data_IF_318871080939
#
_entry.id   IF_318871080939
#
_cell.length_a   1.000
_cell.length_b   1.000
_cell.length_c   1.000
_cell.angle_alpha   90.00
_cell.angle_beta   90.00
_cell.angle_gamma   90.00
#
_symmetry.space_group_name_H-M   'P 1'
#
loop_
_entity.id
_entity.type
_entity.pdbx_description
1 polymer ?
#
# COMPACT_ATOMS: atom_id res chain seq x y z
N UNK A 1 74.57 -2.40 30.19
CA UNK A 1 73.47 -1.60 30.00
C UNK A 1 73.21 -1.44 28.93
N UNK A 2 73.69 -2.44 27.57
CA UNK A 2 73.73 -1.92 26.11
C UNK A 2 72.02 -2.68 25.72
N UNK A 3 72.24 -4.21 26.33
CA UNK A 3 70.99 -5.31 25.59
C UNK A 3 69.72 -5.19 25.93
N UNK A 4 69.43 -4.20 26.35
CA UNK A 4 68.04 -4.27 26.87
C UNK A 4 67.21 -3.08 25.88
N UNK A 5 67.61 -1.95 25.38
CA UNK A 5 67.45 -1.22 24.08
C UNK A 5 67.57 -1.60 22.82
N UNK A 6 68.19 -3.05 22.92
CA UNK A 6 68.32 -3.71 21.44
C UNK A 6 66.85 -4.28 21.04
N UNK A 7 66.77 -5.15 22.48
CA UNK A 7 65.07 -5.57 21.88
C UNK A 7 63.98 -4.95 21.75
N UNK A 8 64.36 -3.61 22.42
CA UNK A 8 62.67 -2.55 22.22
C UNK A 8 62.79 -1.93 21.03
N UNK A 9 63.91 -2.13 20.73
CA UNK A 9 63.47 -1.37 18.99
C UNK A 9 63.17 -2.47 18.03
N UNK A 10 64.12 -3.63 18.10
CA UNK A 10 63.40 -4.79 17.50
C UNK A 10 61.87 -5.31 17.35
N UNK A 11 61.11 -4.89 17.87
CA UNK A 11 60.18 -5.14 18.72
C UNK A 11 58.90 -3.96 18.00
N UNK A 12 59.75 -2.84 18.07
CA UNK A 12 59.17 -1.68 17.54
C UNK A 12 58.88 -2.19 15.96
N UNK A 13 60.01 -2.07 15.38
CA UNK A 13 60.36 -1.82 13.94
C UNK A 13 59.17 -3.46 13.16
N UNK A 14 59.09 -4.62 14.21
CA UNK A 14 58.28 -5.70 13.62
C UNK A 14 56.33 -4.84 13.94
N UNK A 15 56.53 -4.29 15.05
CA UNK A 15 54.77 -3.97 14.79
C UNK A 15 54.91 -2.74 13.78
N UNK A 16 55.47 -1.97 13.68
CA UNK A 16 55.62 -0.96 12.48
C UNK A 16 55.49 -1.68 10.91
N UNK A 17 55.83 -2.58 11.11
CA UNK A 17 56.68 -3.32 9.37
C UNK A 17 54.53 -4.03 9.58
N UNK A 18 54.26 -4.88 10.47
CA UNK A 18 52.92 -5.55 9.98
C UNK A 18 51.81 -4.99 10.37
N UNK A 19 51.80 -3.47 11.18
CA UNK A 19 50.76 -2.54 10.70
C UNK A 19 50.42 -1.89 9.25
N UNK A 20 52.00 -1.68 8.80
CA UNK A 20 51.99 -1.07 7.12
C UNK A 20 51.72 -2.20 6.27
N UNK A 21 51.69 -3.36 6.67
CA UNK A 21 51.16 -4.41 5.95
C UNK A 21 49.90 -4.48 6.01
N UNK A 22 49.59 -4.39 6.89
CA UNK A 22 47.99 -4.63 7.02
C UNK A 22 46.79 -3.33 6.10
N UNK A 23 47.61 -2.37 5.65
CA UNK A 23 47.08 -1.36 5.40
C UNK A 23 47.50 -1.40 4.43
N UNK A 24 48.01 -2.04 3.82
CA UNK A 24 48.51 -1.56 1.95
C UNK A 24 47.39 -2.67 0.89
N UNK A 25 47.07 -4.02 1.58
CA UNK A 25 46.51 -4.75 0.84
C UNK A 25 44.54 -5.09 1.27
N UNK A 26 44.13 -3.77 1.45
CA UNK A 26 42.90 -4.25 1.56
C UNK A 26 42.19 -4.02 0.25
N UNK A 27 42.98 -4.59 -0.94
CA UNK A 27 42.68 -4.89 -2.54
C UNK A 27 42.42 -6.01 -2.47
N UNK A 28 41.36 -6.63 -1.52
CA UNK A 28 40.81 -8.08 -1.51
C UNK A 28 40.44 -8.59 -3.43
N UNK A 29 40.42 -9.61 -3.62
CA UNK A 29 39.47 -9.46 -5.27
C UNK A 29 38.36 -8.62 -5.13
N UNK A 30 38.26 -7.59 -6.10
CA UNK A 30 37.10 -6.95 -5.95
C UNK A 30 35.59 -8.37 -6.16
N UNK A 31 34.97 -8.60 -5.22
CA UNK A 31 33.76 -9.49 -5.02
C UNK A 31 32.82 -8.89 -5.89
N UNK A 32 33.11 -8.89 -7.43
CA UNK A 32 31.77 -8.30 -7.97
C UNK A 32 30.48 -8.11 -7.59
N UNK A 33 29.93 -7.59 -6.70
CA UNK A 33 29.17 -7.79 -6.37
C UNK A 33 27.75 -8.16 -6.51
N UNK A 34 27.64 -9.66 -6.97
CA UNK A 34 26.43 -10.60 -7.38
C UNK A 34 25.92 -10.66 -5.59
N UNK A 35 24.91 -9.73 -5.47
CA UNK A 35 23.97 -10.15 -4.54
C UNK A 35 23.28 -11.09 -5.41
N UNK A 36 23.52 -12.58 -4.47
CA UNK A 36 22.53 -13.83 -4.57
C UNK A 36 21.17 -13.97 -4.84
N UNK A 37 20.55 -12.92 -3.89
CA UNK A 37 18.91 -12.80 -3.92
C UNK A 37 18.36 -11.54 -5.07
N UNK A 38 19.42 -10.86 -6.00
CA UNK A 38 18.60 -9.63 -6.51
C UNK A 38 17.69 -10.81 -7.42
N UNK A 39 17.78 -11.08 -7.47
CA UNK A 39 16.69 -12.10 -8.50
C UNK A 39 15.36 -12.72 -7.87
N UNK A 40 15.49 -12.79 -7.02
CA UNK A 40 14.13 -13.05 -5.37
C UNK A 40 13.79 -11.49 -5.10
N UNK A 41 14.77 -10.58 -4.84
CA UNK A 41 14.55 -9.12 -4.71
C UNK A 41 13.54 -9.32 -6.07
N UNK A 42 13.65 -8.72 -6.69
CA UNK A 42 13.41 -8.41 -8.05
C UNK A 42 11.86 -9.20 -8.60
N UNK A 43 12.09 -10.19 -8.15
CA UNK A 43 10.56 -11.54 -8.15
C UNK A 43 9.40 -10.62 -7.22
N UNK A 44 9.93 -10.57 -6.24
CA UNK A 44 9.22 -9.70 -4.93
C UNK A 44 8.85 -8.59 -4.88
N UNK A 45 9.52 -8.02 -5.64
CA UNK A 45 9.34 -6.46 -6.12
C UNK A 45 8.04 -6.43 -7.00
N UNK A 46 8.00 -7.66 -8.30
CA UNK A 46 7.21 -7.80 -9.19
C UNK A 46 5.55 -8.44 -8.50
N UNK A 47 5.89 -9.07 -7.82
CA UNK A 47 4.79 -9.97 -7.08
C UNK A 47 3.80 -8.15 -6.18
N UNK A 48 4.66 -7.97 -5.99
CA UNK A 48 3.92 -6.79 -4.28
C UNK A 48 3.18 -5.73 -5.79
N UNK A 49 4.23 -5.35 -6.59
CA UNK A 49 3.49 -4.37 -7.95
C UNK A 49 1.84 -5.11 -8.31
N UNK A 50 2.14 -6.25 -8.84
CA UNK A 50 1.22 -6.94 -9.18
C UNK A 50 0.27 -6.92 -8.47
N UNK A 51 -0.29 -7.28 -6.69
CA UNK A 51 -0.71 -7.16 -6.48
C UNK A 51 -1.61 -5.94 -5.75
N UNK A 52 -0.83 -4.65 -5.77
CA UNK A 52 -0.93 -3.40 -5.19
C UNK A 52 -1.68 -2.86 -6.59
N UNK A 53 -1.78 -3.29 -7.78
CA UNK A 53 -2.07 -2.94 -9.51
C UNK A 53 -3.62 -3.41 -8.93
N UNK A 54 -3.94 -4.94 -8.77
CA UNK A 54 -5.07 -5.57 -8.55
C UNK A 54 -5.97 -4.69 -7.62
N UNK A 55 -5.57 -3.96 -6.72
CA UNK A 55 -6.09 -3.78 -5.36
C UNK A 55 -6.87 -2.38 -5.84
N UNK A 56 -5.99 -1.52 -6.39
CA UNK A 56 -6.50 -0.29 -7.38
C UNK A 56 -7.19 -0.64 -8.54
N UNK A 57 -7.35 -1.93 -9.24
CA UNK A 57 -7.94 -1.73 -10.03
C UNK A 57 -9.76 -2.48 -8.90
N UNK A 58 -9.62 -3.15 -8.30
CA UNK A 58 -10.60 -3.70 -7.35
C UNK A 58 -11.08 -2.44 -6.76
N UNK A 59 -10.84 -0.95 -6.71
CA UNK A 59 -11.20 -0.15 -5.92
C UNK A 59 -12.12 0.86 -6.82
N UNK A 60 -11.35 0.56 -7.89
CA UNK A 60 -12.00 1.46 -9.17
C UNK A 60 -13.45 0.84 -9.66
N UNK A 61 -13.33 -0.54 -10.01
CA UNK A 61 -14.61 -1.20 -9.74
C UNK A 61 -15.37 -1.10 -9.16
N UNK A 62 -15.22 -1.22 -7.98
CA UNK A 62 -16.19 -0.29 -6.48
C UNK A 62 -16.51 0.55 -6.98
N UNK A 63 -15.84 1.67 -7.02
CA UNK A 63 -16.31 2.99 -6.93
C UNK A 63 -17.53 3.29 -8.35
N UNK A 64 -16.58 2.48 -9.61
CA UNK A 64 -17.89 2.65 -11.21
C UNK A 64 -19.03 2.16 -10.61
N UNK A 65 -19.10 0.85 -9.89
CA UNK A 65 -20.61 0.51 -9.38
C UNK A 65 -21.18 1.09 -8.51
N UNK A 66 -20.65 2.11 -7.67
CA UNK A 66 -21.37 2.81 -6.92
C UNK A 66 -21.72 4.68 -7.25
N UNK A 67 -21.10 4.56 -8.29
CA UNK A 67 -21.04 6.01 -9.26
C UNK A 67 -22.54 5.70 -9.97
N UNK A 68 -22.36 3.95 -10.93
CA UNK A 68 -23.69 3.88 -11.43
C UNK A 68 -24.66 3.33 -11.11
N UNK A 69 -24.94 2.72 -9.75
CA UNK A 69 -26.01 3.19 -8.80
C UNK A 69 -26.55 4.02 -8.13
N UNK A 70 -25.43 5.06 -8.03
CA UNK A 70 -25.81 6.44 -7.63
C UNK A 70 -26.72 7.08 -8.64
N UNK A 71 -26.49 6.55 -10.27
CA UNK A 71 -27.48 7.28 -11.54
C UNK A 71 -28.23 6.43 -11.93
N UNK A 72 -28.54 5.21 -11.10
CA UNK A 72 -29.43 3.93 -11.37
C UNK A 72 -30.58 4.45 -11.53
N UNK A 73 -32.31 4.47 -11.95
CA UNK A 73 -33.31 4.50 -11.35
C UNK A 73 -33.75 3.66 -10.46
N UNK A 74 -33.59 3.97 -9.24
CA UNK A 74 -33.98 2.84 -8.01
C UNK A 74 -35.55 2.83 -7.80
N UNK A 75 -35.98 1.31 -8.23
CA UNK A 75 -37.16 0.95 -8.08
C UNK A 75 -37.42 0.22 -6.30
N UNK A 76 -38.08 1.75 -6.02
CA UNK A 76 -38.83 1.28 -4.39
C UNK A 76 -40.08 0.16 -4.07
N UNK A 77 -39.35 -0.87 -3.60
CA UNK A 77 -39.98 -2.00 -3.04
C UNK A 77 -40.17 -2.01 -1.57
N UNK A 78 -41.69 -2.70 -0.87
CA UNK A 78 -41.65 -2.93 0.23
C UNK A 78 -42.02 -1.55 1.16
N UNK A 79 -42.67 -0.60 0.51
CA UNK A 79 -42.90 0.99 1.22
C UNK A 79 -44.39 0.49 2.10
N UNK A 80 -43.45 1.38 3.59
CA UNK A 80 -44.13 1.72 4.68
C UNK A 80 -44.42 2.83 5.40
N UNK A 81 -44.86 3.05 6.46
CA UNK A 81 -45.37 4.42 6.99
C UNK A 81 -43.66 4.92 7.33
N UNK A 82 -42.82 4.53 7.78
CA UNK A 82 -40.71 4.43 8.07
C UNK A 82 -40.93 4.86 7.02
N UNK A 83 -40.65 4.50 5.10
CA UNK A 83 -40.16 4.43 4.17
C UNK A 83 -40.16 3.16 3.46
N UNK A 84 -39.71 3.46 2.29
CA UNK A 84 -39.04 2.59 1.32
C UNK A 84 -37.86 1.59 1.35
N UNK A 85 -37.66 0.73 0.83
CA UNK A 85 -36.52 -0.41 -0.20
C UNK A 85 -36.12 -0.09 -1.05
N UNK A 86 -35.12 -0.33 -1.69
CA UNK A 86 -34.57 -0.47 -3.23
C UNK A 86 -34.60 -1.92 -3.29
N UNK A 87 -34.75 -2.63 -4.49
CA UNK A 87 -34.30 -4.03 -4.64
C UNK A 87 -33.01 -4.33 -4.42
N UNK A 88 -32.00 -3.60 -4.61
CA UNK A 88 -30.59 -3.69 -3.71
C UNK A 88 -30.56 -3.75 -2.74
N UNK A 89 -31.62 -3.82 -1.80
CA UNK A 89 -31.63 -3.45 0.13
C UNK A 89 -31.06 -2.12 0.82
N UNK A 90 -31.50 -1.42 -0.39
CA UNK A 90 -30.93 0.38 0.21
C UNK A 90 -32.14 0.99 0.87
N UNK A 91 -32.29 1.03 2.21
CA UNK A 91 -33.71 1.55 2.55
C UNK A 91 -33.87 2.85 2.52
N UNK A 92 -34.66 3.53 2.19
CA UNK A 92 -35.07 5.26 2.09
C UNK A 92 -36.34 5.64 3.22
N UNK A 93 -36.01 6.41 3.73
CA UNK A 93 -36.75 6.84 4.58
C UNK A 93 -37.40 7.64 4.44
N UNK A 94 -38.66 8.08 4.70
CA UNK A 94 -40.03 8.76 4.26
C UNK A 94 -39.19 10.66 4.79
N UNK A 95 -39.25 11.27 4.26
CA UNK A 95 -38.98 12.91 4.64
C UNK A 95 -40.02 13.53 4.17
N UNK A 96 -40.56 15.51 4.69
CA UNK A 96 -41.39 15.39 3.92
C UNK A 96 -41.12 16.24 2.61
N UNK A 97 -42.87 16.49 2.33
CA UNK A 97 -42.94 16.50 1.14
C UNK A 97 -42.73 15.25 0.13
N UNK A 98 -43.10 14.24 0.39
CA UNK A 98 -43.11 13.10 -0.39
C UNK A 98 -41.57 12.40 -0.85
N UNK A 99 -40.95 13.33 -0.51
CA UNK A 99 -38.98 12.80 -0.79
C UNK A 99 -38.94 12.01 0.46
N UNK A 100 -37.34 11.30 0.11
CA UNK A 100 -36.18 10.44 0.71
C UNK A 100 -35.49 11.04 1.50
N UNK A 101 -34.80 10.17 2.67
CA UNK A 101 -33.41 10.18 3.10
C UNK A 101 -33.20 8.78 2.75
N UNK A 102 -31.78 8.40 2.03
CA UNK A 102 -30.95 6.95 2.03
C UNK A 102 -30.50 7.09 3.40
N UNK A 103 -30.15 5.71 3.48
CA UNK A 103 -29.60 5.51 5.14
C UNK A 103 -28.35 5.68 5.47
N UNK A 104 -27.33 6.20 3.94
CA UNK A 104 -26.19 6.69 4.00
C UNK A 104 -26.00 8.35 3.78
N UNK A 105 -27.47 9.23 4.70
CA UNK A 105 -27.72 10.03 4.70
C UNK A 105 -28.20 11.09 3.47
N UNK A 106 -28.15 10.75 1.80
CA UNK A 106 -28.58 11.21 0.96
C UNK A 106 -29.93 11.53 0.83
N UNK A 107 -30.50 13.31 0.47
CA UNK A 107 -31.27 13.44 0.14
C UNK A 107 -32.09 12.69 -1.30
N UNK A 108 -33.27 12.38 -1.58
CA UNK A 108 -33.88 11.65 -2.37
C UNK A 108 -34.64 12.24 -3.25
N UNK A 109 -35.48 12.84 -4.15
CA UNK A 109 -36.53 13.45 -4.14
C UNK A 109 -37.15 11.75 -5.01
N UNK A 110 -38.72 12.21 -5.19
CA UNK A 110 -39.31 11.44 -5.73
C UNK A 110 -39.32 11.28 -7.58
N UNK A 111 -39.21 10.70 -8.42
CA UNK A 111 -39.17 11.29 -9.87
C UNK A 111 -40.07 9.93 -10.38
N UNK A 112 -41.65 10.11 -10.17
CA UNK A 112 -42.33 9.20 -10.54
C UNK A 112 -42.07 7.78 -9.94
N UNK A 113 -41.95 6.80 -10.53
CA UNK A 113 -41.88 5.55 -9.90
C UNK A 113 -40.31 5.12 -9.07
N UNK A 114 -39.27 6.21 -9.58
CA UNK A 114 -38.43 6.10 -9.32
C UNK A 114 -37.70 7.34 -8.46
N UNK A 115 -36.56 6.95 -7.42
CA UNK A 115 -35.96 8.22 -6.83
C UNK A 115 -34.94 8.63 -7.04
N UNK A 116 -34.46 9.83 -7.45
CA UNK A 116 -33.36 10.70 -7.68
C UNK A 116 -32.33 11.15 -6.34
N UNK A 117 -31.18 10.61 -5.97
CA UNK A 117 -30.48 11.41 -4.61
C UNK A 117 -29.19 12.28 -5.17
N UNK A 118 -29.34 13.43 -4.63
CA UNK A 118 -27.92 14.17 -4.79
C UNK A 118 -27.25 13.84 -3.53
#
# INVERSE_FOLDING_TARGET
MESIERAGSIRRDTVDAVTRESQSDNSGPAVIGHNPNARIDAQSERNMQRRMAELDASERMREERDDRAARAPTHLVNCNGAGCWDTQGTRYNRAAGGNFHRSDGKFCTRAGPNVMCN
#
